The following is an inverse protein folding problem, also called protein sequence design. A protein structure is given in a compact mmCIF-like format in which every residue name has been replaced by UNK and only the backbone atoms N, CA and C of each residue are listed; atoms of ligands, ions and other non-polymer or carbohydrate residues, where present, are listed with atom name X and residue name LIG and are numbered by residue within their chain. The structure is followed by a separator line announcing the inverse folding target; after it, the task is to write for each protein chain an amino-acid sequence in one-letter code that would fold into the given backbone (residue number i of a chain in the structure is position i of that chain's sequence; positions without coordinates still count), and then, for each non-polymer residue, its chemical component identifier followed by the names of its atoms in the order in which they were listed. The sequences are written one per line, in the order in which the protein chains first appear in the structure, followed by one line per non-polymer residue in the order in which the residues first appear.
data_IF_090868820937
#
_entry.id   IF_090868820937
#
_cell.length_a   1.000
_cell.length_b   1.000
_cell.length_c   1.000
_cell.angle_alpha   90.00
_cell.angle_beta   90.00
_cell.angle_gamma   90.00
#
_symmetry.space_group_name_H-M   'P 1'
#
loop_
_entity.id
_entity.type
_entity.pdbx_description
1 polymer ?
#
# COMPACT_ATOMS: atom_id res chain seq x y z
N UNK A 1 -55.32 6.22 26.76
CA UNK A 1 -55.17 6.90 27.06
C UNK A 1 -53.54 6.17 26.80
N UNK A 2 -52.20 6.71 26.66
CA UNK A 2 -50.80 5.86 26.78
C UNK A 2 -50.59 5.40 25.18
N UNK A 3 -50.32 6.10 24.41
CA UNK A 3 -49.31 5.86 22.49
C UNK A 3 -48.02 5.41 23.91
N UNK A 4 -47.34 4.20 23.42
CA UNK A 4 -45.92 4.52 23.41
C UNK A 4 -45.43 4.87 22.24
N UNK A 5 -44.90 5.63 22.12
CA UNK A 5 -43.68 6.13 21.22
C UNK A 5 -41.97 5.34 21.54
N UNK A 6 -42.12 4.30 20.34
CA UNK A 6 -41.11 3.59 20.80
C UNK A 6 -40.54 4.41 19.10
N UNK A 7 -38.87 4.49 19.79
CA UNK A 7 -38.09 4.91 19.27
C UNK A 7 -37.13 4.49 18.60
N UNK A 8 -37.28 4.45 17.83
CA UNK A 8 -36.49 3.11 16.45
C UNK A 8 -35.14 4.41 16.68
N UNK A 9 -33.65 4.19 17.24
CA UNK A 9 -32.69 4.62 17.32
C UNK A 9 -32.09 3.78 16.02
N UNK A 10 -31.52 4.41 14.63
CA UNK A 10 -30.97 4.46 13.50
C UNK A 10 -30.04 4.43 13.92
N UNK A 11 -28.77 3.20 14.02
CA UNK A 11 -27.37 3.63 14.25
C UNK A 11 -26.90 3.21 12.69
N UNK A 12 -26.41 4.39 12.24
CA UNK A 12 -25.21 5.02 10.96
C UNK A 12 -24.31 4.06 11.75
N UNK A 13 -23.85 2.58 10.73
CA UNK A 13 -22.98 2.24 10.43
C UNK A 13 -22.02 3.17 9.78
N UNK A 14 -21.17 3.49 10.12
CA UNK A 14 -20.03 4.73 9.89
C UNK A 14 -19.07 3.58 8.57
N UNK A 15 -19.22 3.84 7.39
CA UNK A 15 -18.03 3.42 6.35
C UNK A 15 -16.96 3.81 7.07
N UNK A 16 -16.24 2.83 7.28
CA UNK A 16 -14.85 2.45 7.46
C UNK A 16 -14.02 2.92 6.27
N UNK A 17 -13.62 4.74 6.45
CA UNK A 17 -12.77 5.50 5.20
C UNK A 17 -11.46 4.72 5.95
N UNK A 18 -10.49 4.31 4.45
CA UNK A 18 -9.29 4.06 4.27
C UNK A 18 -8.80 5.49 4.58
N UNK A 19 -7.83 5.37 5.80
CA UNK A 19 -7.02 6.33 6.77
C UNK A 19 -5.73 6.35 5.48
N UNK A 20 -5.54 7.91 4.78
CA UNK A 20 -4.78 8.10 3.69
C UNK A 20 -3.67 8.46 4.90
N UNK A 21 -2.79 8.50 4.04
CA UNK A 21 -0.98 9.08 4.81
C UNK A 21 -0.99 8.54 6.45
N UNK A 22 -1.60 7.44 6.84
CA UNK A 22 -1.35 6.97 8.16
C UNK A 22 -0.41 5.88 8.02
N UNK A 23 0.69 5.39 8.32
CA UNK A 23 1.57 4.84 8.33
C UNK A 23 1.09 3.22 9.56
N UNK A 24 0.99 1.95 9.16
CA UNK A 24 1.05 1.13 9.65
C UNK A 24 1.72 0.21 9.49
N UNK A 25 2.19 -1.02 10.65
CA UNK A 25 2.71 -2.65 10.10
C UNK A 25 2.37 -3.27 9.02
N UNK A 26 2.29 -4.21 8.42
CA UNK A 26 1.94 -4.96 7.41
C UNK A 26 3.34 -6.22 6.84
N UNK A 27 2.80 -7.23 6.30
CA UNK A 27 3.86 -8.05 5.56
C UNK A 27 4.03 -7.46 4.20
N UNK A 28 4.98 -7.46 3.85
CA UNK A 28 5.62 -6.70 2.88
C UNK A 28 6.43 -7.55 1.96
N UNK A 29 6.23 -7.59 1.11
CA UNK A 29 7.93 -8.27 0.24
C UNK A 29 7.99 -7.16 -1.23
N UNK A 30 9.32 -6.83 -1.62
CA UNK A 30 10.03 -6.26 -2.41
C UNK A 30 10.80 -6.89 -3.16
N UNK A 31 11.01 -7.46 -4.34
CA UNK A 31 11.85 -7.97 -5.27
C UNK A 31 11.97 -6.95 -6.27
N UNK A 32 13.37 -7.25 -6.42
CA UNK A 32 13.78 -6.06 -8.22
C UNK A 32 14.96 -7.06 -8.62
N UNK A 33 14.64 -7.00 -10.05
CA UNK A 33 15.73 -7.81 -10.92
C UNK A 33 16.12 -9.30 -10.02
N UNK A 34 14.87 -10.14 -9.54
CA UNK A 34 15.17 -11.25 -8.38
C UNK A 34 15.40 -11.15 -7.07
N UNK A 35 16.13 -10.01 -6.56
CA UNK A 35 16.51 -10.40 -5.68
C UNK A 35 15.35 -9.84 -4.42
N UNK A 36 15.40 -10.39 -3.43
CA UNK A 36 14.13 -9.79 -2.35
C UNK A 36 14.85 -8.64 -1.19
N UNK A 37 14.73 -7.48 -1.50
CA UNK A 37 15.44 -6.47 -0.80
C UNK A 37 14.60 -5.83 0.19
N UNK A 38 13.13 -6.58 0.32
CA UNK A 38 12.25 -6.67 1.63
C UNK A 38 11.26 -7.73 1.50
N UNK A 39 11.34 -8.29 2.88
CA UNK A 39 10.89 -9.37 3.10
C UNK A 39 10.36 -9.21 4.75
N UNK A 40 9.19 -9.51 5.09
CA UNK A 40 8.75 -9.39 6.16
C UNK A 40 7.87 -8.26 7.00
N UNK A 41 8.01 -7.88 7.70
CA UNK A 41 6.70 -6.45 8.61
C UNK A 41 7.60 -5.53 7.96
N UNK A 42 7.01 -4.71 7.62
CA UNK A 42 7.55 -3.31 6.95
C UNK A 42 6.42 -2.14 7.37
N UNK A 43 6.82 -0.97 6.92
CA UNK A 43 5.79 0.36 7.59
C UNK A 43 5.18 0.12 5.67
N UNK A 44 4.05 0.47 5.76
CA UNK A 44 2.98 0.60 4.71
C UNK A 44 2.17 1.76 4.92
N UNK A 45 2.48 2.47 4.11
CA UNK A 45 1.82 4.18 4.36
C UNK A 45 0.59 4.04 2.92
N UNK A 46 -0.69 4.04 2.60
CA UNK A 46 -1.53 4.89 1.71
C UNK A 46 -1.51 6.09 1.51
N UNK A 47 -1.03 6.19 0.28
CA UNK A 47 -0.66 7.30 -0.43
C UNK A 47 -2.34 8.33 -0.83
N UNK A 48 -2.85 7.30 -1.56
CA UNK A 48 -4.01 7.90 -2.03
C UNK A 48 -5.79 6.75 -1.71
N UNK A 49 -6.94 6.86 -2.28
CA UNK A 49 -7.89 5.90 -2.25
C UNK A 49 -7.62 5.17 -3.88
N UNK A 50 -7.03 5.61 -4.07
CA UNK A 50 -7.11 4.69 -5.70
C UNK A 50 -5.83 3.58 -5.41
N UNK A 51 -5.69 3.40 -3.82
CA UNK A 51 -4.91 2.00 -4.07
C UNK A 51 -2.87 2.13 -3.90
N UNK A 52 -2.59 3.76 -4.19
CA UNK A 52 -1.20 3.93 -4.34
C UNK A 52 -0.71 3.79 -2.99
N UNK A 53 0.61 3.72 -2.75
CA UNK A 53 0.84 3.35 -1.08
C UNK A 53 2.71 3.37 -1.50
N UNK A 54 3.11 3.29 -0.35
CA UNK A 54 4.71 3.14 -0.24
C UNK A 54 4.71 2.10 0.77
N UNK A 55 5.38 1.06 0.36
CA UNK A 55 6.63 0.23 1.87
C UNK A 55 7.85 0.79 2.13
N UNK A 56 8.08 0.32 3.72
CA UNK A 56 9.13 1.03 4.09
C UNK A 56 9.62 -0.81 4.78
N UNK A 57 10.99 -0.67 4.94
CA UNK A 57 11.48 -2.04 5.56
C UNK A 57 12.07 -1.04 6.60
N UNK A 58 12.04 -1.45 7.96
CA UNK A 58 12.35 -1.56 9.35
C UNK A 58 13.44 -0.83 9.31
N UNK A 59 14.40 -1.46 8.99
CA UNK A 59 15.93 -1.21 8.84
C UNK A 59 16.40 -0.18 7.70
N UNK A 60 15.33 0.18 7.29
CA UNK A 60 15.69 1.73 6.35
C UNK A 60 16.35 1.61 5.42
N UNK A 61 16.64 0.53 4.76
CA UNK A 61 17.62 0.54 3.77
C UNK A 61 16.82 0.41 2.58
N UNK A 62 15.75 -0.26 2.16
CA UNK A 62 15.29 -0.40 0.93
C UNK A 62 13.64 0.37 1.39
N UNK A 63 12.94 1.23 0.29
CA UNK A 63 11.19 1.18 0.27
C UNK A 63 10.79 1.54 -1.19
N UNK A 64 9.85 1.51 -1.27
CA UNK A 64 8.74 1.54 -3.03
C UNK A 64 7.79 2.31 -2.55
N UNK A 65 7.63 3.23 -4.13
CA UNK A 65 6.22 3.69 -4.18
C UNK A 65 5.45 2.95 -5.40
N UNK A 66 4.29 2.87 -5.21
CA UNK A 66 3.22 2.49 -5.97
C UNK A 66 2.35 3.01 -6.44
N UNK A 67 2.13 4.14 -7.64
CA UNK A 67 1.50 4.73 -8.48
C UNK A 67 0.36 4.41 -8.80
N UNK A 68 -0.95 4.33 -8.40
CA UNK A 68 -1.31 3.67 -9.21
C UNK A 68 -2.56 4.64 -10.43
N UNK A 69 -2.34 4.79 -11.73
CA UNK A 69 -2.39 6.26 -12.50
C UNK A 69 -3.63 5.68 -12.97
N UNK A 70 -4.44 4.47 -13.31
CA UNK A 70 -5.89 3.85 -13.71
C UNK A 70 -6.04 2.49 -12.85
N UNK A 71 -7.39 2.03 -13.18
CA UNK A 71 -7.57 0.60 -12.49
C UNK A 71 -6.94 -0.39 -13.18
N UNK A 72 -6.15 -1.12 -12.06
CA UNK A 72 -5.40 -2.24 -12.68
C UNK A 72 -3.55 -2.08 -13.20
N UNK A 73 -3.69 -0.52 -13.11
CA UNK A 73 -1.87 -0.16 -13.47
C UNK A 73 -1.47 0.46 -12.70
N UNK A 74 -0.04 0.47 -12.44
CA UNK A 74 0.56 1.20 -11.83
C UNK A 74 1.99 1.47 -12.21
N UNK A 75 2.84 2.52 -11.56
CA UNK A 75 3.68 2.77 -11.91
C UNK A 75 4.41 2.50 -10.53
N UNK A 76 5.73 1.93 -10.65
CA UNK A 76 6.90 1.80 -9.60
C UNK A 76 8.08 2.23 -9.38
N UNK A 77 8.37 3.27 -8.14
CA UNK A 77 9.66 3.62 -7.61
C UNK A 77 10.45 3.01 -6.82
N UNK A 78 11.64 2.37 -6.71
CA UNK A 78 12.13 2.09 -5.99
C UNK A 78 13.29 2.85 -5.27
N UNK A 79 14.41 3.10 -3.44
CA UNK A 79 15.87 3.72 -3.97
C UNK A 79 16.63 3.25 -4.26
N UNK A 80 16.77 1.93 -4.80
CA UNK A 80 17.95 1.31 -5.51
C UNK A 80 19.10 0.80 -4.87
N UNK A 81 19.73 2.25 -4.32
CA UNK A 81 21.18 2.03 -3.30
C UNK A 81 20.58 1.82 -2.12
N UNK A 82 20.91 0.96 -1.09
CA UNK A 82 20.52 1.27 0.68
C UNK A 82 20.62 2.16 0.72
N UNK A 83 19.50 2.52 1.91
CA UNK A 83 19.47 3.82 2.72
C UNK A 83 19.69 5.56 1.74
N UNK A 84 19.64 5.20 0.23
CA UNK A 84 19.63 6.41 -0.28
C UNK A 84 18.10 7.24 -0.06
N UNK A 85 17.86 8.40 0.30
CA UNK A 85 17.06 8.99 0.60
C UNK A 85 15.49 9.55 -0.50
N UNK A 86 16.12 9.07 -1.45
CA UNK A 86 14.81 8.88 -2.53
C UNK A 86 14.60 7.99 -3.21
N UNK A 87 13.20 7.77 -3.81
CA UNK A 87 12.94 6.20 -5.02
C UNK A 87 13.04 6.97 -6.25
N UNK A 88 13.79 7.24 -7.16
CA UNK A 88 14.20 7.76 -8.23
C UNK A 88 14.17 6.13 -9.18
N UNK A 89 14.75 5.54 -9.04
CA UNK A 89 14.49 4.40 -9.72
C UNK A 89 13.47 3.92 -10.20
N UNK A 90 12.91 3.62 -11.29
CA UNK A 90 11.77 2.72 -12.55
C UNK A 90 11.89 1.95 -11.69
N UNK A 91 10.84 0.80 -11.33
CA UNK A 91 10.37 -0.28 -11.16
C UNK A 91 9.54 -1.25 -12.65
N UNK A 92 8.91 0.35 -13.42
CA UNK A 92 8.03 0.21 -14.49
C UNK A 92 6.91 0.26 -14.50
N UNK A 93 6.05 -0.25 -15.23
CA UNK A 93 4.36 -0.35 -15.63
C UNK A 93 4.67 -1.94 -14.36
N UNK A 94 3.73 -1.42 -13.45
CA UNK A 94 3.25 -2.78 -12.47
C UNK A 94 1.55 -3.11 -12.25
N UNK A 95 0.97 -4.44 -12.87
CA UNK A 95 -0.15 -5.23 -13.00
C UNK A 95 -0.64 -5.59 -11.66
N UNK A 96 -1.97 -5.34 -10.88
CA UNK A 96 -2.45 -5.73 -9.76
C UNK A 96 -2.57 -7.87 -9.85
N UNK A 97 -1.97 -7.81 -8.93
CA UNK A 97 -1.81 -9.67 -8.99
C UNK A 97 -2.24 -9.99 -7.72
N UNK A 98 -3.38 -10.26 -7.04
CA UNK A 98 -3.96 -10.24 -5.43
C UNK A 98 -3.62 -9.02 -4.70
N UNK A 99 -2.62 -9.33 -3.54
CA UNK A 99 -1.98 -8.42 -2.31
C UNK A 99 -0.36 -6.99 -3.05
N UNK A 100 -0.45 -7.90 -4.28
CA UNK A 100 0.59 -7.45 -5.52
C UNK A 100 0.46 -6.31 -6.36
N UNK A 101 1.66 -5.89 -6.76
CA UNK A 101 1.83 -5.11 -7.82
C UNK A 101 2.84 -5.47 -8.94
N UNK A 102 3.03 -6.36 -9.56
CA UNK A 102 3.97 -7.28 -10.30
C UNK A 102 3.90 -6.96 -12.02
N UNK A 103 5.03 -6.93 -12.34
CA UNK A 103 6.07 -7.49 -13.56
C UNK A 103 6.92 -8.22 -13.81
N UNK A 104 7.39 -8.80 -15.20
CA UNK A 104 8.52 -9.34 -15.40
C UNK A 104 10.44 -9.21 -14.37
N UNK A 105 10.62 -7.82 -13.81
CA UNK A 105 11.24 -7.31 -13.36
C UNK A 105 11.19 -7.69 -11.83
N UNK A 106 10.06 -6.82 -11.29
CA UNK A 106 9.34 -6.50 -9.81
C UNK A 106 8.32 -6.93 -9.31
N UNK A 107 8.11 -6.85 -8.14
CA UNK A 107 7.26 -7.57 -6.65
C UNK A 107 6.88 -6.55 -5.83
N UNK A 108 6.11 -5.52 -6.19
CA UNK A 108 5.64 -4.71 -4.66
C UNK A 108 4.42 -5.29 -3.92
N UNK A 109 4.40 -6.18 -2.70
CA UNK A 109 3.37 -6.83 -2.07
C UNK A 109 3.24 -6.23 -0.71
N UNK A 110 1.77 -6.19 -0.10
CA UNK A 110 1.72 -5.74 1.22
C UNK A 110 -0.11 -6.21 1.36
N UNK A 111 0.17 -6.80 2.17
CA UNK A 111 -0.60 -8.18 2.74
C UNK A 111 -1.22 -7.32 4.70
#
# INVERSE_FOLDING_TARGET
MRWLTVLLGLSLASAAWAEVDVPRDAACLLVVDGAEVIRGTCKFTPIDRDGSFTISGLNGKYFAYVLVGRPGRAEGFWNGTAYAGKAHYPLGDLYREDACWVNDRASVCAW
#
